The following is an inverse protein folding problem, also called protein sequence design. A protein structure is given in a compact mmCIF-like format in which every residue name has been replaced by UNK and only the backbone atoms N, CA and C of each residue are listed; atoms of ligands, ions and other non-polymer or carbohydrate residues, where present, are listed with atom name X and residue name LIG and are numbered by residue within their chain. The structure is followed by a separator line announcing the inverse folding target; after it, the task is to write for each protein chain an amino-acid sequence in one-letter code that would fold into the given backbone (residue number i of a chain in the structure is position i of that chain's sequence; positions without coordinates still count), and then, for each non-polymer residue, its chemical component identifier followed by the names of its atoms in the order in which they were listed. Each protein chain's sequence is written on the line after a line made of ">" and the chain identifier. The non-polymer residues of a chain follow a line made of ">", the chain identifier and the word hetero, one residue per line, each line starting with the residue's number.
data_IF_664085497292
#
_entry.id   IF_664085497292
#
_cell.length_a   1.000
_cell.length_b   1.000
_cell.length_c   1.000
_cell.angle_alpha   90.00
_cell.angle_beta   90.00
_cell.angle_gamma   90.00
#
_symmetry.space_group_name_H-M   'P 1'
#
loop_
_entity.id
_entity.type
_entity.pdbx_description
1 polymer ?
#
# COMPACT_ATOMS: atom_id res chain seq x y z
N UNK A 1 16.93 -21.95 -13.30
CA UNK A 1 17.48 -21.08 -13.38
C UNK A 1 16.94 -19.87 -14.43
N UNK A 2 16.94 -20.38 -15.94
CA UNK A 2 16.44 -19.44 -16.87
C UNK A 2 15.12 -18.66 -16.68
N UNK A 3 13.69 -19.96 -16.62
CA UNK A 3 12.67 -19.47 -16.01
C UNK A 3 12.61 -18.39 -14.88
N UNK A 4 13.01 -18.62 -13.86
CA UNK A 4 13.78 -18.05 -12.47
C UNK A 4 13.67 -16.47 -12.56
N UNK A 5 14.78 -16.35 -13.86
CA UNK A 5 15.49 -15.13 -14.43
C UNK A 5 14.37 -14.08 -15.54
N UNK A 6 14.14 -15.13 -15.93
CA UNK A 6 12.52 -14.31 -17.16
C UNK A 6 11.05 -13.96 -16.17
N UNK A 7 11.32 -14.97 -14.85
CA UNK A 7 10.28 -14.35 -13.82
C UNK A 7 10.50 -12.83 -13.38
N UNK A 8 11.85 -12.97 -13.08
CA UNK A 8 12.51 -11.91 -12.24
C UNK A 8 12.22 -10.65 -12.79
N UNK A 9 12.53 -10.67 -14.06
CA UNK A 9 12.89 -10.01 -15.45
C UNK A 9 11.37 -8.87 -15.23
N UNK A 10 10.34 -9.76 -15.72
CA UNK A 10 9.16 -9.33 -15.85
C UNK A 10 8.37 -8.54 -14.39
N UNK A 11 8.82 -9.08 -13.53
CA UNK A 11 8.15 -8.36 -12.01
C UNK A 11 9.10 -6.85 -11.74
N UNK A 12 10.47 -7.00 -12.01
CA UNK A 12 11.38 -5.51 -12.05
C UNK A 12 10.67 -4.55 -13.26
N UNK A 13 10.33 -5.09 -14.87
CA UNK A 13 10.04 -4.22 -15.14
C UNK A 13 8.92 -3.75 -15.03
N UNK A 14 8.00 -4.06 -14.91
CA UNK A 14 6.08 -4.08 -14.05
C UNK A 14 6.60 -2.52 -13.17
N UNK A 15 7.20 -2.49 -12.14
CA UNK A 15 8.14 -1.91 -11.29
C UNK A 15 8.59 -1.09 -11.52
N UNK A 16 9.22 -1.12 -13.10
CA UNK A 16 10.30 0.39 -13.49
C UNK A 16 8.99 0.96 -14.07
N UNK A 17 7.91 0.40 -14.86
CA UNK A 17 7.17 0.97 -15.69
C UNK A 17 6.02 2.09 -15.13
N UNK A 18 5.95 1.17 -13.77
CA UNK A 18 4.82 2.06 -12.36
C UNK A 18 6.18 2.94 -11.39
N UNK A 19 7.22 2.91 -11.39
CA UNK A 19 7.63 3.78 -10.84
C UNK A 19 8.32 5.15 -11.65
N UNK A 20 7.94 5.09 -13.18
CA UNK A 20 8.15 6.26 -14.09
C UNK A 20 6.90 6.67 -14.00
N UNK A 21 5.86 6.33 -14.09
CA UNK A 21 4.43 6.71 -13.68
C UNK A 21 4.25 7.92 -12.44
N UNK A 22 5.21 7.24 -11.59
CA UNK A 22 5.04 8.17 -10.36
C UNK A 22 6.03 9.53 -10.51
N UNK A 23 6.91 9.07 -10.96
CA UNK A 23 7.93 9.91 -11.17
C UNK A 23 7.64 11.11 -12.38
N UNK A 24 7.07 10.48 -13.67
CA UNK A 24 6.02 11.65 -14.19
C UNK A 24 5.00 12.39 -13.30
N UNK A 25 4.66 11.81 -12.70
CA UNK A 25 3.26 12.36 -12.45
C UNK A 25 3.64 12.96 -10.49
N UNK A 26 4.83 12.97 -10.38
CA UNK A 26 5.21 13.68 -9.28
C UNK A 26 4.63 14.61 -8.95
N UNK A 27 4.26 16.08 -9.09
CA UNK A 27 3.52 16.96 -8.96
C UNK A 27 1.96 16.51 -8.58
N UNK A 28 0.80 15.65 -9.80
CA UNK A 28 -0.44 15.30 -8.82
C UNK A 28 0.05 14.34 -7.45
N UNK A 29 0.86 13.95 -7.39
CA UNK A 29 1.00 12.99 -6.20
C UNK A 29 1.18 14.02 -4.91
N UNK A 30 2.20 15.64 -5.30
CA UNK A 30 2.27 16.64 -3.88
C UNK A 30 0.76 16.90 -4.26
N UNK A 31 0.14 16.94 -5.02
CA UNK A 31 -1.41 17.93 -5.04
C UNK A 31 -2.03 17.36 -4.28
N UNK A 32 -2.43 15.92 -3.82
CA UNK A 32 -2.60 15.06 -2.65
C UNK A 32 -1.84 14.76 -1.49
N UNK A 33 -0.91 14.69 -1.79
CA UNK A 33 0.30 14.81 -0.49
C UNK A 33 -0.07 16.02 0.84
N UNK A 34 -0.28 17.31 0.20
CA UNK A 34 -0.45 18.70 1.17
C UNK A 34 -1.97 18.63 1.23
N UNK A 35 -3.46 18.20 0.69
CA UNK A 35 -3.90 17.86 1.47
C UNK A 35 -4.83 16.70 2.32
N UNK A 36 -3.76 15.43 2.54
CA UNK A 36 -4.08 14.15 2.73
C UNK A 36 -2.96 14.52 4.34
N UNK A 37 -3.60 13.82 5.28
CA UNK A 37 -2.44 13.95 6.38
C UNK A 37 -1.53 12.70 6.42
N UNK A 38 -0.20 12.74 7.27
CA UNK A 38 0.32 11.98 6.90
C UNK A 38 0.02 10.68 7.79
N UNK A 39 0.01 8.96 6.95
CA UNK A 39 -1.16 8.04 7.36
C UNK A 39 -0.05 7.01 7.74
N UNK A 40 0.47 6.44 8.34
CA UNK A 40 0.77 5.03 8.95
C UNK A 40 -0.44 3.62 9.02
N UNK A 41 -0.74 2.74 8.27
CA UNK A 41 -1.49 2.01 8.51
C UNK A 41 -0.73 0.64 8.66
N UNK A 42 -1.18 -0.04 10.01
CA UNK A 42 -0.71 -1.45 10.34
C UNK A 42 -1.86 -2.42 9.83
N UNK A 43 -1.20 -3.81 9.33
CA UNK A 43 -2.03 -4.80 8.75
C UNK A 43 -1.39 -6.08 8.84
N UNK A 44 -2.24 -6.99 8.04
CA UNK A 44 -1.59 -8.24 8.14
C UNK A 44 -0.60 -8.49 7.05
N UNK A 45 0.42 -9.01 6.99
CA UNK A 45 1.14 -9.81 5.80
C UNK A 45 0.36 -10.24 4.78
N UNK A 46 -0.86 -10.79 4.58
CA UNK A 46 -1.37 -11.26 4.26
C UNK A 46 -1.81 -10.33 2.06
N UNK A 47 -1.42 -10.97 1.34
CA UNK A 47 -1.75 -10.55 -0.29
C UNK A 47 -2.61 -9.73 -0.36
N UNK A 48 -4.01 -10.04 -0.10
CA UNK A 48 -5.00 -10.19 -0.23
C UNK A 48 -5.20 -8.77 0.09
N UNK A 49 -4.83 -8.05 1.59
CA UNK A 49 -4.61 -6.67 1.64
C UNK A 49 -3.72 -5.32 1.56
N UNK A 50 -3.04 -5.92 0.07
CA UNK A 50 -1.97 -5.09 -0.08
C UNK A 50 -2.46 -4.11 -0.44
N UNK A 51 -0.99 -3.10 -0.53
CA UNK A 51 -0.85 -1.89 -1.15
C UNK A 51 -1.88 -0.56 -0.50
N UNK A 52 -2.18 0.56 -1.47
CA UNK A 52 -2.92 1.64 -0.72
C UNK A 52 -4.03 1.63 -1.68
N UNK A 53 -4.52 1.25 -2.87
CA UNK A 53 -5.72 1.49 -3.95
C UNK A 53 -6.91 1.50 -3.03
N UNK A 54 -7.11 0.58 -2.16
CA UNK A 54 -8.37 0.48 -1.42
C UNK A 54 -8.66 1.87 -0.44
N UNK A 55 -7.62 2.22 -0.23
CA UNK A 55 -7.64 3.42 0.64
C UNK A 55 -7.95 4.99 0.02
N UNK A 56 -7.03 4.71 -1.36
CA UNK A 56 -7.43 6.31 -2.22
C UNK A 56 -6.38 6.57 -2.20
N UNK A 57 -4.69 5.98 -1.60
CA UNK A 57 -3.97 6.93 -1.36
C UNK A 57 -2.70 6.68 -2.02
N UNK A 58 -2.32 7.52 -3.31
CA UNK A 58 -1.15 7.05 -3.74
C UNK A 58 0.04 6.57 -3.16
N UNK A 59 0.75 5.97 -3.76
CA UNK A 59 1.79 4.66 -3.19
C UNK A 59 2.57 5.28 -2.35
N UNK A 60 3.30 6.63 -2.45
CA UNK A 60 3.78 7.27 -1.74
C UNK A 60 3.54 8.63 -0.73
N UNK A 61 2.11 7.84 -0.44
CA UNK A 61 1.73 9.34 0.50
C UNK A 61 1.31 8.32 1.86
N UNK A 62 1.50 7.28 1.68
CA UNK A 62 0.56 6.32 3.08
C UNK A 62 2.37 5.35 3.30
N UNK A 63 1.61 5.22 4.57
CA UNK A 63 3.37 4.20 4.81
C UNK A 63 2.71 2.93 5.60
N UNK A 64 3.01 1.90 5.89
CA UNK A 64 2.51 0.15 6.12
C UNK A 64 3.57 0.12 6.95
N UNK A 65 2.53 -0.39 8.04
CA UNK A 65 3.53 -1.75 9.11
C UNK A 65 3.00 -2.91 8.75
N UNK A 66 3.66 -4.45 8.44
CA UNK A 66 3.10 -5.45 8.65
C UNK A 66 3.81 -6.48 9.12
N UNK A 67 2.66 -7.60 9.93
CA UNK A 67 3.26 -8.44 10.66
C UNK A 67 2.24 -9.63 10.15
N UNK A 68 2.53 -10.70 10.85
CA UNK A 68 1.36 -11.73 10.50
C UNK A 68 0.03 -11.53 11.67
N UNK A 69 -1.16 -11.13 11.11
CA UNK A 69 -2.55 -11.08 11.99
C UNK A 69 -1.94 -9.66 12.36
N UNK A 70 -1.24 -9.07 12.04
CA UNK A 70 -1.46 -7.13 12.54
C UNK A 70 -1.00 -7.62 13.88
N UNK A 71 -0.06 -8.25 14.58
CA UNK A 71 0.46 -8.74 15.97
C UNK A 71 1.92 -8.14 15.92
N UNK A 72 1.90 -7.32 16.92
CA UNK A 72 3.03 -6.41 17.29
C UNK A 72 3.30 -6.25 18.37
N UNK A 73 4.62 -6.64 18.69
CA UNK A 73 5.02 -6.26 20.13
C UNK A 73 5.21 -4.61 20.67
N UNK A 74 4.15 -4.39 21.56
CA UNK A 74 4.19 -2.65 21.88
C UNK A 74 5.20 -2.18 22.64
N UNK A 75 5.90 -3.39 23.39
CA UNK A 75 7.36 -2.89 24.30
C UNK A 75 7.83 -2.00 23.88
N UNK A 76 8.94 -1.09 24.50
CA UNK A 76 9.13 0.25 24.21
C UNK A 76 10.60 -0.36 23.33
N UNK A 77 11.34 -1.21 23.51
CA UNK A 77 12.53 -2.13 22.96
C UNK A 77 11.81 -2.37 21.32
N UNK A 78 10.78 -2.74 21.14
CA UNK A 78 10.34 -2.84 19.56
C UNK A 78 10.84 -1.05 18.72
N UNK A 79 12.01 -1.11 18.60
CA UNK A 79 12.44 0.10 18.02
C UNK A 79 12.12 0.78 16.57
N UNK A 80 11.75 -0.20 15.69
CA UNK A 80 11.45 -0.30 14.59
C UNK A 80 9.51 0.14 14.53
N UNK A 81 8.93 -0.51 15.55
CA UNK A 81 7.98 -0.10 15.84
C UNK A 81 6.97 1.47 16.04
N UNK A 82 8.20 2.09 17.04
CA UNK A 82 7.96 2.97 17.59
C UNK A 82 8.63 3.85 16.88
N UNK A 83 9.78 4.14 16.10
CA UNK A 83 10.46 4.51 14.89
C UNK A 83 9.41 4.75 13.96
N UNK A 84 8.74 4.09 13.43
CA UNK A 84 7.96 4.12 12.44
C UNK A 84 7.05 5.16 12.69
N UNK A 85 6.12 5.26 14.42
CA UNK A 85 5.56 6.22 14.38
C UNK A 85 5.86 7.53 14.58
N UNK A 86 7.36 7.59 15.61
CA UNK A 86 8.04 9.02 15.30
C UNK A 86 8.44 9.65 14.00
N UNK A 87 8.46 8.89 12.96
CA UNK A 87 8.86 9.20 11.55
C UNK A 87 7.53 10.07 11.32
N UNK A 88 6.46 9.22 11.10
CA UNK A 88 5.49 9.86 11.11
C UNK A 88 4.98 11.00 11.33
N UNK A 89 4.79 11.10 12.91
CA UNK A 89 4.47 12.35 13.38
C UNK A 89 5.63 13.50 13.10
N UNK A 90 7.06 13.18 12.80
CA UNK A 90 8.01 14.43 12.62
C UNK A 90 7.15 14.80 11.21
N UNK A 91 6.88 13.85 9.91
CA UNK A 91 6.72 14.26 8.87
C UNK A 91 5.41 15.02 8.91
N UNK A 92 4.35 15.04 9.60
CA UNK A 92 3.32 15.86 9.54
C UNK A 92 3.62 16.90 10.29
N UNK A 93 4.19 16.73 11.32
CA UNK A 93 4.97 18.62 11.54
C UNK A 93 5.45 19.11 10.70
N UNK A 94 6.28 18.25 10.52
CA UNK A 94 7.12 19.63 9.05
C UNK A 94 6.16 19.80 7.88
N UNK A 95 5.08 19.05 7.16
CA UNK A 95 4.72 18.83 6.14
C UNK A 95 3.15 19.49 6.04
N UNK A 96 2.96 18.93 7.18
CA UNK A 96 0.73 19.36 7.27
C UNK A 96 0.68 19.60 8.60
N UNK A 97 0.98 21.03 9.20
CA UNK A 97 1.30 21.23 10.22
C UNK A 97 -0.24 22.02 11.25
N UNK A 98 -0.21 21.94 11.86
CA UNK A 98 -1.97 21.75 13.11
C UNK A 98 -2.58 20.26 12.41
N UNK A 99 -2.18 19.39 11.21
CA UNK A 99 -2.85 18.26 11.23
C UNK A 99 -2.14 17.31 11.84
N UNK A 100 -3.10 16.24 13.03
CA UNK A 100 -2.49 15.26 13.66
C UNK A 100 -1.51 14.58 12.75
N UNK A 101 -0.66 13.38 12.56
CA UNK A 101 -0.71 12.47 11.91
C UNK A 101 -1.87 11.46 12.11
N UNK A 102 -2.07 10.32 11.09
CA UNK A 102 -2.83 9.15 11.32
C UNK A 102 -2.43 8.53 11.28
N UNK A 103 -2.52 7.13 12.57
CA UNK A 103 -1.94 6.00 12.81
C UNK A 103 -3.77 4.93 12.57
N UNK A 104 -3.85 4.42 11.65
CA UNK A 104 -4.38 3.23 11.83
C UNK A 104 -4.53 1.44 11.92
N UNK A 105 -4.48 0.98 12.69
CA UNK A 105 -4.64 -1.07 13.02
C UNK A 105 -5.70 -1.38 11.99
N UNK A 106 -5.61 -1.99 11.27
CA UNK A 106 -6.23 -3.18 10.71
C UNK A 106 -6.21 -4.46 10.72
N UNK A 107 -7.29 -5.00 10.77
CA UNK A 107 -7.60 -6.14 10.79
C UNK A 107 -8.31 -6.82 9.44
N UNK A 108 -8.21 -7.90 8.82
CA UNK A 108 -8.72 -8.24 7.82
C UNK A 108 -9.93 -9.35 8.32
N UNK A 109 -10.94 -9.77 7.34
CA UNK A 109 -11.68 -10.71 7.40
C UNK A 109 -12.67 -11.22 5.94
N UNK A 110 -13.18 -11.92 6.07
CA UNK A 110 -13.74 -12.66 4.79
C UNK A 110 -15.04 -13.19 5.49
N UNK A 111 -15.87 -12.82 4.40
CA UNK A 111 -16.98 -13.51 4.54
C UNK A 111 -17.45 -14.85 4.28
N UNK A 112 -16.44 -15.86 3.30
CA UNK A 112 -15.80 -16.78 3.19
C UNK A 112 -15.80 -17.65 4.44
N UNK A 113 -16.25 -18.93 4.30
CA UNK A 113 -15.71 -20.11 5.09
C UNK A 113 -14.49 -19.69 5.27
N UNK A 114 -13.60 -20.22 6.00
CA UNK A 114 -12.03 -20.48 6.27
C UNK A 114 -11.02 -19.78 5.90
N UNK A 115 -11.73 -18.02 4.89
CA UNK A 115 -10.59 -17.40 4.06
C UNK A 115 -10.54 -16.05 4.80
N UNK A 116 -10.76 -16.24 6.36
CA UNK A 116 -10.36 -15.12 7.99
C UNK A 116 -8.81 -15.42 8.10
N UNK A 117 -8.57 -14.47 8.83
CA UNK A 117 -7.05 -14.16 9.41
C UNK A 117 -6.40 -15.92 9.33
N UNK A 118 -5.53 -16.18 9.19
CA UNK A 118 -4.73 -17.73 9.60
C UNK A 118 -4.09 -17.43 10.62
N UNK A 119 -3.46 -16.10 11.10
CA UNK A 119 -2.56 -15.85 12.35
C UNK A 119 -3.81 -15.74 13.29
N UNK A 120 -4.86 -15.70 13.82
CA UNK A 120 -5.97 -15.73 14.64
C UNK A 120 -6.84 -17.00 13.97
N UNK A 121 -6.56 -17.38 13.64
CA UNK A 121 -7.18 -19.00 13.06
C UNK A 121 -8.62 -18.83 12.80
N UNK A 122 -8.77 -17.67 12.09
CA UNK A 122 -10.09 -17.36 11.55
C UNK A 122 -10.67 -16.80 12.56
N UNK A 123 -10.67 -16.36 13.41
CA UNK A 123 -11.28 -16.03 14.11
C UNK A 123 -11.23 -14.27 14.66
N UNK A 124 -11.81 -13.40 13.85
CA UNK A 124 -12.26 -12.07 13.96
C UNK A 124 -12.28 -11.40 14.94
N UNK A 125 -12.91 -12.10 16.55
CA UNK A 125 -12.72 -11.56 17.80
C UNK A 125 -10.82 -11.63 18.08
N UNK A 126 -10.32 -13.02 18.08
CA UNK A 126 -8.91 -12.34 18.22
C UNK A 126 -8.20 -11.79 17.31
N UNK A 127 -9.08 -11.49 16.04
CA UNK A 127 -8.05 -10.90 15.00
C UNK A 127 -8.19 -8.80 15.16
N UNK A 128 -9.73 -8.80 15.99
CA UNK A 128 -9.87 -7.57 16.67
C UNK A 128 -9.30 -7.15 17.64
N UNK A 129 -9.26 -7.94 18.65
CA UNK A 129 -8.04 -8.20 19.90
C UNK A 129 -6.58 -7.37 19.89
N UNK A 130 -5.96 -8.20 18.69
CA UNK A 130 -4.73 -7.70 18.85
C UNK A 130 -4.58 -5.90 18.19
N UNK A 131 -5.65 -5.97 17.19
CA UNK A 131 -5.69 -4.54 16.71
C UNK A 131 -5.81 -3.37 18.12
N UNK A 132 -6.57 -3.51 18.70
CA UNK A 132 -7.42 -2.70 19.81
C UNK A 132 -6.15 -2.88 21.04
N UNK A 133 -5.62 -4.22 21.26
CA UNK A 133 -4.40 -4.06 22.22
C UNK A 133 -2.90 -2.90 21.46
N UNK A 134 -2.86 -2.49 20.14
CA UNK A 134 -1.89 -2.05 19.29
C UNK A 134 -2.35 -0.38 19.61
N UNK A 135 -3.89 -0.38 19.17
CA UNK A 135 -4.20 0.74 19.15
C UNK A 135 -4.23 2.04 20.74
N UNK A 136 -4.62 1.14 21.54
CA UNK A 136 -4.48 1.53 23.22
C UNK A 136 -3.11 1.63 23.11
N UNK A 137 -1.98 1.04 23.13
CA UNK A 137 -0.80 1.38 23.49
C UNK A 137 -0.05 2.68 22.81
N UNK A 138 -0.50 2.93 22.10
CA UNK A 138 0.02 3.89 20.69
C UNK A 138 -0.85 5.05 21.72
N UNK A 139 -2.31 4.56 21.90
CA UNK A 139 -2.93 6.24 22.79
C UNK A 139 -2.03 6.33 24.08
N UNK A 140 -1.53 5.28 24.94
CA UNK A 140 -0.79 5.67 25.59
C UNK A 140 0.26 6.51 25.76
N UNK A 141 0.87 5.83 25.09
CA UNK A 141 2.29 7.26 24.39
C UNK A 141 2.64 8.39 24.05
N UNK A 142 1.39 8.13 22.82
CA UNK A 142 1.37 9.87 22.32
C UNK A 142 -0.04 10.49 22.21
N UNK A 143 0.16 11.37 22.67
CA UNK A 143 -1.00 12.93 22.76
C UNK A 143 -1.78 12.59 21.23
N UNK A 144 -3.24 13.36 21.60
CA UNK A 144 -3.61 12.90 20.14
C UNK A 144 -3.59 14.17 19.40
N UNK A 145 -3.63 15.22 19.98
CA UNK A 145 -2.83 16.44 18.75
C UNK A 145 -1.56 16.46 18.26
N UNK A 146 -0.96 15.35 18.55
CA UNK A 146 0.21 14.65 17.60
C UNK A 146 -0.46 13.90 16.65
N UNK A 147 -0.90 12.96 17.18
CA UNK A 147 -1.14 11.62 16.55
C UNK A 147 -3.02 10.96 16.67
N UNK A 148 -3.93 10.85 15.99
CA UNK A 148 -4.96 10.42 15.48
C UNK A 148 -4.53 8.65 15.56
N UNK A 149 -5.53 7.84 16.07
CA UNK A 149 -5.24 6.60 16.51
C UNK A 149 -6.66 6.01 16.11
N UNK A 150 -6.72 5.19 15.04
CA UNK A 150 -7.83 4.39 14.95
C UNK A 150 -7.98 3.06 14.49
N UNK A 151 -9.07 2.07 14.40
CA UNK A 151 -8.51 0.94 14.60
C UNK A 151 -9.67 0.48 12.96
N UNK A 152 -9.48 -0.41 12.13
CA UNK A 152 -9.96 -0.32 10.71
C UNK A 152 -10.41 -2.08 10.46
N UNK A 153 -11.20 -1.91 10.21
CA UNK A 153 -11.46 -3.65 9.52
C UNK A 153 -11.24 -3.76 7.60
N UNK A 154 -10.93 -4.63 7.31
CA UNK A 154 -10.69 -4.83 5.54
C UNK A 154 -11.27 -6.07 5.54
N UNK A 155 -12.49 -5.87 4.59
CA UNK A 155 -13.30 -7.47 3.76
C UNK A 155 -12.24 -7.56 2.48
N UNK A 156 -12.07 -8.94 3.05
CA UNK A 156 -10.99 -9.13 1.76
C UNK A 156 -11.71 -9.72 0.34
N UNK A 157 -13.15 -10.04 0.70
CA UNK A 157 -13.36 -10.61 -0.63
C UNK A 157 -14.09 -8.96 -1.79
N UNK A 158 -14.57 -8.21 -0.77
CA UNK A 158 -14.93 -6.91 -1.46
C UNK A 158 -14.41 -6.10 -1.44
N UNK A 159 -13.52 -5.75 -0.71
CA UNK A 159 -12.25 -4.53 -0.32
C UNK A 159 -13.06 -3.21 0.25
N UNK A 160 -13.70 -3.71 0.96
CA UNK A 160 -14.93 -2.68 1.88
C UNK A 160 -14.14 -2.16 2.89
N UNK A 161 -14.26 -1.04 3.81
CA UNK A 161 -13.52 -0.78 4.73
C UNK A 161 -14.70 -0.47 6.11
N UNK A 162 -14.34 -0.86 7.02
CA UNK A 162 -14.45 -0.08 8.41
C UNK A 162 -13.94 0.20 8.93
N UNK A 163 -14.48 1.81 9.17
CA UNK A 163 -13.37 2.83 10.05
C UNK A 163 -13.81 2.45 11.22
N UNK A 164 -13.38 2.67 12.64
CA UNK A 164 -14.03 2.49 14.04
C UNK A 164 -12.91 3.67 14.69
N UNK A 165 -13.77 4.18 15.39
CA UNK A 165 -12.96 5.58 16.07
C UNK A 165 -13.01 5.09 17.61
N UNK A 166 -11.99 6.20 18.28
CA UNK A 166 -11.71 5.98 19.73
C UNK A 166 -12.77 6.09 20.73
N UNK A 167 -13.73 6.68 20.22
CA UNK A 167 -15.30 6.79 20.66
C UNK A 167 -16.23 5.39 20.65
N UNK A 168 -15.27 4.43 19.57
CA UNK A 168 -16.71 3.25 19.19
C UNK A 168 -17.40 3.84 17.97
N UNK A 169 -17.08 5.06 17.94
CA UNK A 169 -18.29 5.39 16.19
C UNK A 169 -17.80 4.64 15.28
N UNK A 170 -18.24 4.30 14.41
CA UNK A 170 -18.02 3.54 13.16
C UNK A 170 -18.52 4.34 11.76
N UNK A 171 -17.50 3.88 10.87
CA UNK A 171 -18.27 4.49 9.66
C UNK A 171 -17.65 3.16 8.67
N UNK A 172 -18.97 2.51 8.37
CA UNK A 172 -18.85 1.02 7.32
C UNK A 172 -19.07 1.23 6.03
N UNK A 173 -18.47 0.92 4.84
CA UNK A 173 -18.62 1.13 3.83
C UNK A 173 -19.33 -0.20 3.38
N UNK A 174 -20.01 -1.20 3.41
CA UNK A 174 -21.10 -1.99 3.28
C UNK A 174 -22.21 -1.77 3.63
N UNK A 175 -22.21 -1.27 5.03
CA UNK A 175 -23.83 -0.28 5.55
C UNK A 175 -24.03 0.48 4.27
N UNK A 176 -23.13 1.39 4.15
CA UNK A 176 -23.31 2.69 3.16
C UNK A 176 -23.42 2.22 1.99
N UNK A 177 -22.93 1.09 1.44
CA UNK A 177 -23.64 0.85 0.13
C UNK A 177 -25.10 0.16 -0.03
N UNK A 178 -25.20 -0.71 0.77
CA UNK A 178 -26.63 -1.39 1.36
C UNK A 178 -27.47 -0.25 1.75
N UNK A 179 -27.53 0.49 2.50
CA UNK A 179 -28.31 1.28 2.92
C UNK A 179 -29.19 2.82 1.70
N UNK A 180 -27.98 2.84 0.36
CA UNK A 180 -28.40 3.48 -0.47
C UNK A 180 -28.75 2.32 -1.58
N UNK A 181 -28.47 1.26 -1.89
CA UNK A 181 -28.99 0.53 -2.67
C UNK A 181 -27.75 0.43 -3.84
N UNK A 182 -26.33 1.02 -3.66
CA UNK A 182 -25.31 1.07 -5.37
C UNK A 182 -25.41 -0.31 -5.60
N UNK A 183 -25.16 -0.36 -6.98
CA UNK A 183 -25.03 -1.95 -7.63
C UNK A 183 -23.23 -1.52 -8.39
N UNK A 184 -23.52 -0.10 -8.78
CA UNK A 184 -22.36 -0.01 -10.03
C UNK A 184 -21.18 1.65 -9.15
N UNK A 185 -20.13 1.51 -8.88
CA UNK A 185 -19.29 2.36 -8.65
C UNK A 185 -19.49 4.30 -8.87
N UNK A 186 -19.81 4.21 -10.43
CA UNK A 186 -20.64 5.62 -11.00
C UNK A 186 -21.56 6.16 -10.72
N UNK A 187 -22.42 5.27 -9.48
CA UNK A 187 -23.80 5.39 -9.02
C UNK A 187 -23.69 6.59 -7.91
N UNK A 188 -22.31 6.36 -7.06
CA UNK A 188 -22.22 7.25 -5.76
C UNK A 188 -22.04 8.73 -6.60
N UNK A 189 -21.68 8.94 -7.92
CA UNK A 189 -21.11 10.18 -8.02
C UNK A 189 -22.33 11.06 -8.85
N UNK A 190 -22.76 12.34 -8.67
CA UNK A 190 -23.52 12.66 -9.62
C UNK A 190 -23.63 13.10 -10.81
N UNK A 191 -25.27 13.02 -11.41
CA UNK A 191 -24.99 12.77 -12.84
C UNK A 191 -24.19 14.21 -13.72
N UNK A 192 -24.39 15.17 -12.84
CA UNK A 192 -23.18 16.39 -13.38
C UNK A 192 -22.11 16.13 -13.63
N UNK A 193 -21.35 15.73 -12.54
CA UNK A 193 -20.01 15.04 -12.33
C UNK A 193 -19.49 14.59 -13.34
N UNK A 194 -20.63 13.44 -13.80
CA UNK A 194 -20.40 12.22 -14.65
C UNK A 194 -20.59 12.64 -16.49
N UNK A 195 -21.55 13.60 -16.42
CA UNK A 195 -21.54 13.72 -17.62
C UNK A 195 -20.70 14.93 -18.33
N UNK A 196 -19.88 15.57 -17.38
CA UNK A 196 -19.29 16.71 -18.33
C UNK A 196 -17.41 16.53 -18.13
N UNK A 197 -16.07 16.93 -18.98
CA UNK A 197 -15.20 16.65 -18.95
C UNK A 197 -14.67 17.36 -17.95
N UNK A 198 -13.63 17.37 -17.32
CA UNK A 198 -12.82 17.64 -16.34
C UNK A 198 -12.45 19.29 -16.80
N UNK A 199 -13.03 20.00 -16.19
CA UNK A 199 -12.70 21.33 -16.72
C UNK A 199 -10.69 21.77 -16.09
N UNK A 200 -10.21 21.22 -15.22
CA UNK A 200 -9.30 21.03 -14.42
C UNK A 200 -7.99 20.59 -15.69
N UNK A 201 -7.37 21.33 -16.70
CA UNK A 201 -6.33 21.18 -17.81
C UNK A 201 -5.65 19.63 -17.48
N UNK A 202 -4.98 19.99 -15.94
CA UNK A 202 -3.81 19.28 -15.39
C UNK A 202 -4.41 18.03 -15.52
N UNK A 203 -5.57 17.56 -14.74
CA UNK A 203 -6.38 16.61 -14.58
C UNK A 203 -6.97 15.67 -16.03
N UNK A 204 -7.78 16.95 -16.81
CA UNK A 204 -8.18 16.40 -18.26
C UNK A 204 -7.19 15.79 -19.55
N UNK A 205 -5.90 16.41 -19.47
CA UNK A 205 -4.39 15.70 -20.15
C UNK A 205 -4.70 14.44 -20.09
N UNK A 206 -3.88 13.79 -18.66
CA UNK A 206 -3.95 12.75 -17.84
C UNK A 206 -4.83 11.90 -17.76
N UNK A 207 -6.09 11.85 -18.50
CA UNK A 207 -7.23 11.00 -18.42
C UNK A 207 -7.44 11.24 -19.80
N UNK A 208 -7.27 11.75 -21.12
CA UNK A 208 -7.47 11.56 -22.22
C UNK A 208 -8.48 12.37 -22.20
N UNK A 209 -8.66 13.80 -21.76
CA UNK A 209 -10.18 14.36 -21.84
C UNK A 209 -11.35 13.40 -21.95
N UNK A 210 -11.69 12.35 -21.50
CA UNK A 210 -12.79 11.69 -20.97
C UNK A 210 -13.62 12.02 -19.74
N UNK A 211 -14.87 11.97 -20.08
CA UNK A 211 -16.20 12.05 -18.97
C UNK A 211 -15.83 11.49 -17.79
N UNK A 212 -16.09 11.70 -16.14
CA UNK A 212 -16.13 10.42 -15.66
C UNK A 212 -16.65 9.26 -16.10
N UNK A 213 -17.87 9.07 -16.63
CA UNK A 213 -18.89 8.20 -17.15
C UNK A 213 -18.18 7.10 -18.12
N UNK A 214 -17.36 7.89 -19.23
CA UNK A 214 -16.27 7.02 -19.99
C UNK A 214 -15.53 6.27 -18.95
N UNK A 215 -14.54 7.12 -18.08
CA UNK A 215 -13.70 6.17 -17.05
C UNK A 215 -14.24 4.98 -16.25
N UNK A 216 -15.81 5.17 -16.45
CA UNK A 216 -16.44 4.28 -15.19
C UNK A 216 -16.78 3.03 -16.35
N UNK A 217 -16.77 2.85 -17.92
CA UNK A 217 -17.50 1.94 -19.04
C UNK A 217 -16.52 0.88 -18.91
N UNK A 218 -16.98 0.62 -19.29
CA UNK A 218 -16.84 -1.69 -19.11
C UNK A 218 -16.57 -1.74 -20.86
N UNK A 219 -15.30 -2.89 -20.96
CA UNK A 219 -14.73 -3.86 -19.62
C UNK A 219 -13.53 -3.07 -18.99
N UNK A 220 -13.27 -1.54 -19.74
CA UNK A 220 -11.53 -1.46 -19.36
C UNK A 220 -11.30 -0.80 -17.69
N UNK A 221 -12.77 -0.43 -17.54
CA UNK A 221 -12.93 0.34 -16.09
C UNK A 221 -11.51 1.66 -15.66
N UNK A 222 -10.97 2.28 -16.36
CA UNK A 222 -9.90 2.82 -16.72
C UNK A 222 -9.80 4.04 -15.07
N UNK A 223 -11.26 4.27 -14.27
CA UNK A 223 -10.79 4.57 -13.37
C UNK A 223 -10.23 4.12 -11.96
N UNK A 224 -9.76 2.90 -12.31
CA UNK A 224 -9.01 2.26 -11.27
C UNK A 224 -7.78 0.99 -11.89
N UNK A 225 -8.16 0.66 -13.28
CA UNK A 225 -7.40 -0.07 -13.58
C UNK A 225 -5.73 0.55 -14.24
N UNK A 226 -6.34 1.90 -15.04
CA UNK A 226 -5.44 2.74 -15.45
C UNK A 226 -4.30 3.71 -14.37
N UNK A 227 -3.46 2.98 -14.22
CA UNK A 227 -2.49 3.57 -12.82
C UNK A 227 -2.27 5.31 -12.93
N UNK A 228 -1.90 5.59 -14.16
CA UNK A 228 -1.95 7.54 -14.40
C UNK A 228 -3.52 8.23 -14.01
N UNK A 229 -4.56 7.19 -14.67
CA UNK A 229 -6.09 7.85 -14.33
C UNK A 229 -6.22 7.64 -13.22
N UNK A 230 -5.80 6.99 -12.43
CA UNK A 230 -5.93 6.21 -10.95
C UNK A 230 -5.60 7.64 -9.86
N UNK A 231 -4.27 7.89 -10.22
CA UNK A 231 -3.72 8.56 -9.20
C UNK A 231 -3.82 10.08 -9.92
N UNK A 232 -4.37 10.58 -11.21
CA UNK A 232 -5.46 11.53 -11.31
C UNK A 232 -6.67 12.21 -10.36
N UNK A 233 -7.36 10.96 -10.18
CA UNK A 233 -8.51 10.48 -9.72
C UNK A 233 -8.34 10.82 -8.46
N UNK A 234 -7.66 10.08 -7.85
CA UNK A 234 -7.16 10.18 -6.57
C UNK A 234 -6.97 12.32 -6.01
N UNK A 235 -5.75 12.88 -6.55
CA UNK A 235 -5.55 13.83 -6.23
C UNK A 235 -6.90 14.87 -6.46
N UNK A 236 -7.81 14.98 -7.93
CA UNK A 236 -8.76 15.54 -8.11
C UNK A 236 -10.10 15.43 -6.97
N UNK A 237 -10.44 14.06 -6.40
CA UNK A 237 -11.30 13.79 -5.88
C UNK A 237 -11.03 14.43 -4.30
N UNK A 238 -10.02 13.90 -3.61
CA UNK A 238 -9.20 14.50 -2.74
C UNK A 238 -9.58 16.28 -2.44
N UNK A 239 -9.00 17.09 -3.73
CA UNK A 239 -9.27 18.32 -3.74
C UNK A 239 -10.48 18.89 -3.70
N UNK A 240 -10.99 18.31 -4.95
CA UNK A 240 -12.51 18.39 -4.31
C UNK A 240 -13.73 18.18 -2.54
N UNK A 241 -13.53 17.58 -2.31
CA UNK A 241 -14.34 16.98 -1.01
C UNK A 241 -13.20 17.69 -0.19
N UNK A 242 -12.31 18.25 -0.45
CA UNK A 242 -11.80 19.15 0.95
C UNK A 242 -12.34 20.12 0.50
N UNK A 243 -12.71 21.34 -0.70
CA UNK A 243 -13.04 22.18 -0.87
C UNK A 243 -14.56 22.56 -0.34
N UNK A 244 -15.41 21.40 -0.91
CA UNK A 244 -16.52 21.48 -0.52
C UNK A 244 -16.69 21.51 1.76
N UNK A 245 -15.89 20.75 1.78
CA UNK A 245 -16.19 20.67 3.64
C UNK A 245 -15.70 21.87 3.94
N UNK A 246 -14.53 22.23 3.40
CA UNK A 246 -14.21 23.48 4.08
C UNK A 246 -14.64 24.80 4.14
N UNK A 247 -15.39 24.76 2.60
CA UNK A 247 -16.75 25.84 2.42
C UNK A 247 -17.93 25.72 2.95
N UNK A 248 -18.35 24.27 3.78
CA UNK A 248 -19.56 24.44 4.24
C UNK A 248 -20.38 24.20 2.93
N UNK A 249 -20.15 24.27 1.58
CA UNK A 249 -21.23 23.92 0.52
C UNK A 249 -21.30 22.58 0.39
N UNK A 250 -22.05 22.15 1.11
CA UNK A 250 -22.91 20.84 0.78
C UNK A 250 -23.79 20.56 0.13
N UNK A 251 -24.90 21.48 -0.29
CA UNK A 251 -25.93 21.64 -0.47
C UNK A 251 -25.83 22.30 -1.86
N UNK A 252 -24.89 22.63 -2.53
CA UNK A 252 -24.64 22.97 -4.18
C UNK A 252 -23.66 22.30 -4.58
N UNK A 253 -22.72 21.52 -3.67
CA UNK A 253 -21.86 20.61 -4.58
C UNK A 253 -22.38 19.20 -5.68
N UNK A 254 -21.63 19.17 -6.75
CA UNK A 254 -22.40 18.53 -7.95
C UNK A 254 -21.17 17.32 -8.31
N UNK A 255 -20.79 17.22 -7.38
CA UNK A 255 -19.11 15.78 -6.96
C UNK A 255 -19.94 14.72 -6.73
N UNK A 256 -20.86 14.32 -5.85
CA UNK A 256 -21.00 12.85 -4.70
C UNK A 256 -22.82 13.59 -4.91
N UNK A 257 -23.66 11.93 -5.21
CA UNK A 257 -24.82 12.28 -4.69
C UNK A 257 -24.75 12.77 -3.19
N UNK A 258 -25.78 13.96 -2.95
CA UNK A 258 -25.86 14.81 -1.85
C UNK A 258 -26.26 14.20 -1.02
N UNK A 259 -27.12 13.04 -0.56
CA UNK A 259 -27.67 12.45 0.19
C UNK A 259 -26.75 11.30 1.27
N UNK A 260 -25.78 10.95 0.19
CA UNK A 260 -24.96 10.42 0.66
C UNK A 260 -23.59 11.02 1.59
N UNK A 261 -22.93 12.04 0.82
CA UNK A 261 -22.19 13.37 1.34
C UNK A 261 -22.69 13.26 2.51
N UNK A 262 -23.62 13.81 2.36
CA UNK A 262 -24.41 14.26 3.54
C UNK A 262 -24.74 12.75 4.70
N UNK A 263 -24.50 11.78 4.76
CA UNK A 263 -24.66 10.36 5.69
C UNK A 263 -22.86 10.28 6.04
N UNK A 264 -22.11 10.37 5.24
CA UNK A 264 -20.78 10.44 5.92
C UNK A 264 -20.17 11.58 6.11
N UNK A 265 -20.69 12.87 6.06
CA UNK A 265 -20.37 14.14 6.68
C UNK A 265 -20.83 13.99 8.08
N UNK A 266 -22.00 13.87 8.39
CA UNK A 266 -23.02 13.79 9.75
C UNK A 266 -22.36 12.64 10.73
N UNK A 267 -21.62 11.59 9.72
CA UNK A 267 -21.05 10.41 10.65
C UNK A 267 -19.66 10.80 11.01
N UNK A 268 -19.22 11.76 10.20
CA UNK A 268 -17.62 12.05 10.92
C UNK A 268 -17.54 13.27 11.84
N UNK A 269 -18.71 13.95 11.62
CA UNK A 269 -19.28 15.21 12.74
C UNK A 269 -19.77 15.02 13.78
N UNK A 270 -20.19 13.67 14.16
CA UNK A 270 -20.80 12.73 15.22
C UNK A 270 -19.43 12.39 15.76
N UNK A 271 -18.45 11.90 14.95
CA UNK A 271 -17.07 11.40 15.92
C UNK A 271 -16.82 12.44 16.90
N UNK A 272 -16.56 11.84 18.29
CA UNK A 272 -16.39 12.56 19.62
C UNK A 272 -14.91 12.57 19.55
N UNK A 273 -14.33 14.02 19.16
CA UNK A 273 -12.92 14.97 19.71
C UNK A 273 -11.81 14.36 18.00
N UNK A 274 -13.04 13.86 17.10
CA UNK A 274 -12.16 14.12 15.93
C UNK A 274 -12.22 15.58 15.46
N UNK A 275 -10.41 15.53 15.27
CA UNK A 275 -9.78 16.76 14.59
C UNK A 275 -10.44 17.21 13.21
N UNK A 276 -10.79 18.65 13.42
CA UNK A 276 -11.88 18.99 11.82
C UNK A 276 -11.05 18.85 10.79
N UNK A 277 -9.40 18.98 10.78
CA UNK A 277 -8.71 18.91 9.59
C UNK A 277 -8.51 17.55 9.03
N UNK A 278 -8.86 16.77 9.61
CA UNK A 278 -8.78 15.14 9.26
C UNK A 278 -10.06 14.84 8.46
N UNK A 279 -11.42 15.62 9.04
CA UNK A 279 -12.65 14.91 8.33
C UNK A 279 -12.59 15.42 6.64
N UNK A 280 -12.44 16.19 6.18
CA UNK A 280 -12.08 15.82 4.61
C UNK A 280 -11.42 15.07 3.67
N UNK A 281 -10.38 14.34 4.72
CA UNK A 281 -9.52 13.48 4.48
C UNK A 281 -10.28 11.98 4.37
N UNK A 282 -10.56 11.62 5.57
CA UNK A 282 -11.53 10.76 5.92
C UNK A 282 -12.82 10.35 5.26
N UNK A 283 -13.91 11.83 4.90
CA UNK A 283 -14.65 11.62 3.91
C UNK A 283 -13.58 11.12 2.63
N UNK A 284 -13.34 11.72 2.07
CA UNK A 284 -12.73 11.33 0.79
C UNK A 284 -12.17 9.62 0.79
N UNK A 285 -11.43 9.30 1.78
CA UNK A 285 -11.42 7.72 1.94
C UNK A 285 -12.19 7.05 1.88
N UNK A 286 -13.53 7.83 2.34
CA UNK A 286 -14.80 6.57 2.65
C UNK A 286 -15.72 6.49 1.29
N UNK A 287 -15.53 7.92 0.17
CA UNK A 287 -16.21 8.10 -0.81
C UNK A 287 -15.35 7.30 -1.74
N UNK A 288 -14.03 6.95 -2.13
CA UNK A 288 -13.23 6.12 -2.46
C UNK A 288 -13.61 4.95 -2.19
N UNK A 289 -13.26 4.29 -1.14
CA UNK A 289 -13.33 3.52 -0.56
C UNK A 289 -14.96 2.65 -0.80
N UNK A 290 -15.89 2.95 -0.70
CA UNK A 290 -17.38 2.76 -1.39
C UNK A 290 -17.27 2.63 -3.01
N UNK A 291 -16.56 3.53 -3.72
CA UNK A 291 -16.72 3.16 -5.30
C UNK A 291 -15.71 1.53 -5.50
N UNK A 292 -14.46 1.72 -4.95
CA UNK A 292 -13.47 0.86 -5.12
C UNK A 292 -14.34 -0.51 -4.37
N UNK A 293 -14.80 -0.63 -3.60
CA UNK A 293 -15.69 -2.54 -3.36
C UNK A 293 -16.56 -2.19 -4.12
N UNK A 294 -17.51 -1.21 -4.64
CA UNK A 294 -18.29 -1.59 -5.70
C UNK A 294 -17.60 -2.31 -6.72
N UNK A 295 -16.82 -1.83 -7.24
CA UNK A 295 -15.99 -2.45 -8.16
C UNK A 295 -15.31 -3.37 -7.55
N UNK A 296 -14.83 -3.66 -6.87
CA UNK A 296 -14.17 -5.41 -6.54
C UNK A 296 -15.24 -6.40 -6.85
N UNK A 297 -16.28 -6.05 -6.19
CA UNK A 297 -17.33 -6.99 -6.19
C UNK A 297 -18.12 -7.34 -7.24
N UNK A 298 -18.13 -6.38 -8.29
CA UNK A 298 -18.97 -6.47 -10.27
C UNK A 298 -17.41 -6.92 -10.63
N UNK A 299 -16.22 -6.65 -10.41
CA UNK A 299 -15.35 -7.40 -10.73
C UNK A 299 -14.84 -8.69 -10.53
N UNK A 300 -14.91 -9.23 -9.51
CA UNK A 300 -15.47 -10.88 -8.68
C UNK A 300 -16.23 -11.50 -9.60
N UNK A 301 -16.96 -11.00 -9.52
CA UNK A 301 -18.66 -11.74 -10.47
C UNK A 301 -18.15 -11.95 -12.03
N UNK A 302 -17.34 -11.12 -12.67
CA UNK A 302 -17.18 -11.24 -13.75
C UNK A 302 -16.25 -11.96 -13.93
N UNK A 303 -15.23 -12.98 -13.34
CA UNK A 303 -14.37 -13.60 -13.36
C UNK A 303 -14.31 -15.14 -13.16
N UNK A 304 -14.16 -15.56 -14.19
CA UNK A 304 -13.98 -17.20 -13.67
C UNK A 304 -13.76 -17.50 -12.85
N UNK A 305 -14.15 -19.02 -12.44
CA UNK A 305 -13.83 -19.53 -10.95
C UNK A 305 -12.86 -19.26 -10.64
N UNK A 306 -11.83 -19.84 -11.69
CA UNK A 306 -10.18 -20.12 -11.24
C UNK A 306 -9.44 -18.63 -10.67
N UNK A 307 -10.21 -17.89 -11.42
CA UNK A 307 -9.55 -16.29 -11.57
C UNK A 307 -10.01 -15.40 -10.56
N UNK A 308 -11.35 -16.19 -9.91
CA UNK A 308 -12.00 -15.26 -8.78
C UNK A 308 -11.34 -16.17 -7.45
N UNK A 309 -10.93 -17.41 -7.49
CA UNK A 309 -9.93 -17.98 -5.94
C UNK A 309 -8.68 -17.39 -6.25
N UNK A 310 -8.00 -17.07 -7.78
CA UNK A 310 -6.79 -16.29 -7.40
C UNK A 310 -7.14 -14.93 -6.57
N UNK A 311 -8.25 -14.54 -6.25
CA UNK A 311 -8.13 -13.15 -5.55
C UNK A 311 -8.91 -13.36 -4.21
N UNK A 312 -10.17 -14.27 -4.12
CA UNK A 312 -10.34 -14.72 -2.37
C UNK A 312 -9.91 -15.35 -1.48
N UNK A 313 -8.66 -16.06 -2.29
CA UNK A 313 -7.76 -17.23 -1.36
C UNK A 313 -6.24 -16.76 -1.18
N UNK A 314 -5.56 -17.28 -0.57
CA UNK A 314 -4.35 -16.98 -0.57
C UNK A 314 -3.53 -17.55 -2.24
N UNK A 315 -3.08 -16.51 -2.64
CA UNK A 315 -2.55 -17.22 -4.17
C UNK A 315 -0.99 -16.60 -4.76
N UNK A 316 -0.48 -15.85 -3.37
CA UNK A 316 0.60 -15.48 -3.88
C UNK A 316 1.75 -16.16 -4.04
N UNK A 317 2.97 -15.58 -5.05
CA UNK A 317 4.03 -16.01 -5.65
C UNK A 317 5.11 -16.39 -5.40
N UNK A 318 5.27 -15.19 -4.32
CA UNK A 318 6.64 -14.56 -3.85
C UNK A 318 6.72 -14.05 -1.96
N UNK A 319 7.44 -14.15 -1.35
CA UNK A 319 7.78 -13.37 -0.32
C UNK A 319 8.46 -11.82 -0.65
N UNK A 320 7.90 -10.94 0.07
CA UNK A 320 8.73 -9.67 -0.34
C UNK A 320 8.99 -9.05 1.05
N UNK A 321 10.44 -9.31 1.82
CA UNK A 321 10.62 -9.02 3.51
C UNK A 321 11.47 -7.20 2.90
N UNK A 322 10.99 -6.61 4.26
CA UNK A 322 11.06 -5.09 3.66
C UNK A 322 10.37 -4.22 3.11
N UNK A 323 10.88 -3.00 3.06
CA UNK A 323 9.95 -1.91 2.72
C UNK A 323 10.35 -1.41 0.80
N UNK A 324 9.07 -0.72 0.53
CA UNK A 324 9.06 -0.04 -1.04
C UNK A 324 8.14 -1.13 -2.00
N UNK A 325 7.30 -1.74 -1.26
CA UNK A 325 6.59 -2.97 -2.03
C UNK A 325 5.08 -2.13 -2.64
N UNK A 326 5.44 -1.11 -2.02
CA UNK A 326 3.09 -0.47 -2.23
C UNK A 326 3.13 -0.77 -3.86
N UNK A 327 3.42 -1.10 -4.82
CA UNK A 327 3.39 -1.15 -6.02
C UNK A 327 3.07 -1.92 -6.61
N UNK A 328 2.95 -3.28 -5.84
CA UNK A 328 2.95 -4.52 -6.22
C UNK A 328 1.23 -4.39 -6.10
N UNK A 329 1.04 -5.29 -7.09
CA UNK A 329 -0.63 -6.03 -6.95
C UNK A 329 -1.19 -6.73 -6.22
N UNK A 330 -2.47 -6.98 -5.71
CA UNK A 330 -2.82 -7.59 -4.67
C UNK A 330 -2.68 -9.10 -4.90
N UNK A 331 -2.59 -9.90 -4.30
CA UNK A 331 -2.34 -11.25 -3.86
C UNK A 331 -0.80 -11.59 -4.79
N UNK A 332 -0.03 -10.44 -5.29
CA UNK A 332 1.35 -10.50 -5.81
C UNK A 332 2.35 -11.35 -4.83
N UNK A 333 2.36 -10.75 -3.56
CA UNK A 333 3.34 -11.11 -2.78
C UNK A 333 2.92 -11.59 -1.69
N UNK A 334 3.27 -12.13 -0.23
CA UNK A 334 3.41 -12.09 0.96
C UNK A 334 4.18 -11.14 1.97
N UNK A 335 3.63 -10.33 2.33
CA UNK A 335 4.72 -8.69 2.70
C UNK A 335 5.11 -9.21 4.24
N UNK A 336 6.27 -9.34 4.45
CA UNK A 336 7.12 -9.18 5.59
C UNK A 336 7.69 -7.71 5.44
N UNK A 337 6.92 -6.72 6.82
CA UNK A 337 8.27 -5.92 7.29
C UNK A 337 8.77 -6.18 8.85
N UNK A 338 9.88 -5.23 9.03
CA UNK A 338 9.93 -4.67 10.07
C UNK A 338 9.47 -4.17 11.68
N UNK A 339 9.71 -4.93 12.43
CA UNK A 339 9.00 -4.10 13.78
C UNK A 339 7.41 -5.04 14.33
N UNK A 340 7.89 -6.42 13.87
CA UNK A 340 7.17 -7.37 14.72
C UNK A 340 7.56 -7.59 15.92
N UNK A 341 8.60 -6.73 16.35
CA UNK A 341 9.51 -7.66 17.61
C UNK A 341 10.47 -8.73 17.48
N UNK A 342 10.10 -9.98 16.58
CA UNK A 342 10.57 -11.48 16.02
C UNK A 342 9.57 -11.04 14.51
N UNK A 343 11.07 -10.85 13.82
CA UNK A 343 10.85 -10.89 12.22
C UNK A 343 10.63 -12.34 11.62
N UNK A 344 10.97 -13.38 12.43
CA UNK A 344 11.07 -14.71 11.80
C UNK A 344 9.81 -15.33 12.11
N UNK A 345 9.21 -14.83 13.07
CA UNK A 345 7.79 -15.56 13.47
C UNK A 345 7.20 -15.34 11.90
N UNK A 346 6.87 -13.63 11.35
CA UNK A 346 6.08 -13.49 10.37
C UNK A 346 6.76 -13.90 9.18
N UNK A 347 8.19 -14.45 9.04
CA UNK A 347 8.79 -15.15 7.96
C UNK A 347 8.35 -16.94 8.24
N UNK A 348 8.46 -17.14 9.28
CA UNK A 348 7.46 -18.84 9.20
C UNK A 348 6.20 -18.97 8.80
N UNK A 349 5.04 -17.65 9.42
CA UNK A 349 3.72 -17.84 8.87
C UNK A 349 4.55 -17.83 6.93
N UNK A 350 4.47 -16.37 6.69
CA UNK A 350 4.76 -17.19 5.06
C UNK A 350 5.33 -17.76 4.61
N UNK A 351 6.47 -18.45 4.82
CA UNK A 351 6.77 -20.03 4.42
C UNK A 351 6.08 -20.60 4.14
N UNK A 352 5.18 -21.12 5.27
CA UNK A 352 4.07 -22.02 5.64
C UNK A 352 3.05 -21.42 4.67
N UNK A 353 2.74 -20.37 4.37
CA UNK A 353 1.55 -19.96 3.19
C UNK A 353 1.68 -20.50 1.97
N UNK A 354 3.09 -20.10 1.58
CA UNK A 354 3.98 -20.21 0.41
C UNK A 354 3.82 -21.00 -0.26
N UNK A 355 4.30 -22.43 0.98
CA UNK A 355 4.22 -24.01 0.48
C UNK A 355 2.95 -24.47 0.29
N UNK A 356 2.39 -23.76 1.23
CA UNK A 356 0.74 -24.69 0.71
C UNK A 356 0.07 -23.57 -0.90
N UNK A 357 0.60 -22.77 -0.47
CA UNK A 357 -0.08 -22.29 -2.53
C UNK A 357 0.91 -23.16 -3.08
N UNK A 358 2.06 -23.22 -3.56
CA UNK A 358 2.93 -24.55 -4.20
C UNK A 358 2.67 -25.94 -4.11
N UNK A 359 2.13 -26.33 -3.11
CA UNK A 359 1.36 -27.63 -2.50
C UNK A 359 0.04 -27.57 -3.49
N UNK A 360 -0.98 -26.72 -4.38
CA UNK A 360 -1.96 -26.63 -4.22
C UNK A 360 -1.81 -26.87 -6.03
N UNK A 361 -0.55 -26.29 -6.31
CA UNK A 361 -0.33 -26.36 -7.71
C UNK A 361 0.66 -27.53 -8.50
N UNK A 362 1.24 -28.01 -7.11
CA UNK A 362 2.29 -29.24 -7.64
C UNK A 362 3.62 -28.44 -7.92
N UNK A 363 3.91 -27.22 -7.34
CA UNK A 363 5.07 -26.73 -7.61
C UNK A 363 6.07 -27.00 -6.92
N UNK A 364 7.74 -27.47 -7.91
CA UNK A 364 7.96 -27.70 -6.78
C UNK A 364 9.52 -27.26 -6.73
N UNK A 365 9.17 -25.44 -7.57
CA UNK A 365 10.59 -24.90 -7.63
C UNK A 365 10.69 -23.87 -6.48
N UNK A 366 12.20 -23.43 -6.14
CA UNK A 366 12.59 -23.07 -4.97
C UNK A 366 11.90 -21.74 -4.45
N UNK A 367 11.54 -21.63 -3.44
CA UNK A 367 10.74 -20.57 -2.53
C UNK A 367 11.32 -19.24 -2.98
N UNK A 368 10.68 -18.15 -3.51
CA UNK A 368 11.20 -16.82 -4.04
C UNK A 368 11.56 -16.02 -2.78
N UNK A 369 12.12 -15.22 -2.45
CA UNK A 369 12.10 -14.25 -1.58
C UNK A 369 12.92 -13.19 -2.04
N UNK A 370 12.09 -11.73 -2.19
CA UNK A 370 12.63 -10.32 -2.19
C UNK A 370 12.51 -9.69 -1.50
N UNK A 371 14.15 -9.12 -1.06
CA UNK A 371 14.71 -8.54 0.25
C UNK A 371 14.73 -7.05 -0.68
N UNK A 372 13.77 -6.17 0.01
CA UNK A 372 14.06 -4.65 -0.67
C UNK A 372 14.40 -3.83 1.16
N UNK A 373 15.26 -2.86 0.77
CA UNK A 373 15.58 -1.91 1.66
C UNK A 373 14.94 -0.41 1.03
N UNK A 374 13.98 -0.55 1.82
CA UNK A 374 14.00 1.45 1.26
C UNK A 374 14.70 2.20 1.85
N UNK A 375 15.31 3.58 1.27
CA UNK A 375 16.22 4.24 1.22
C UNK A 375 15.28 5.51 1.18
N UNK A 376 15.21 6.53 2.16
CA UNK A 376 15.09 7.99 2.49
C UNK A 376 15.79 9.25 1.92
N UNK A 377 17.05 9.14 1.42
CA UNK A 377 18.10 10.28 2.00
C UNK A 377 18.85 9.49 0.19
N UNK A 378 19.43 11.12 0.09
CA UNK A 378 20.64 10.74 -1.17
C UNK A 378 21.58 9.87 -0.67
N UNK A 379 22.22 9.32 -1.42
CA UNK A 379 23.64 8.12 -1.51
C UNK A 379 24.75 8.87 -2.05
N UNK A 380 25.19 9.66 -1.33
CA UNK A 380 26.53 10.63 -1.48
C UNK A 380 27.72 10.03 -1.47
N UNK A 381 28.31 9.12 -0.49
CA UNK A 381 29.21 8.38 -0.28
C UNK A 381 28.97 7.42 -0.80
N UNK A 382 30.18 6.47 -0.56
CA UNK A 382 30.37 4.93 -0.42
C UNK A 382 29.66 4.47 1.06
N UNK A 383 29.98 5.36 2.29
CA UNK A 383 29.27 5.35 3.27
C UNK A 383 27.93 5.32 3.17
N UNK A 384 27.43 5.55 2.89
CA UNK A 384 26.37 6.18 2.97
C UNK A 384 25.26 4.76 2.18
N UNK A 385 26.19 3.99 1.55
CA UNK A 385 25.39 2.16 0.82
C UNK A 385 25.55 1.75 1.59
N UNK A 386 26.65 1.43 2.67
CA UNK A 386 27.49 0.63 3.65
C UNK A 386 26.30 0.40 5.14
N UNK A 387 26.21 1.91 5.06
CA UNK A 387 24.93 2.08 6.64
C UNK A 387 23.98 1.95 6.03
N UNK A 388 23.36 2.35 5.07
CA UNK A 388 21.89 2.59 4.54
C UNK A 388 21.33 1.36 3.64
N UNK A 389 21.76 0.43 3.28
CA UNK A 389 21.56 -0.12 2.18
C UNK A 389 22.29 -1.59 2.66
N UNK A 390 23.32 -1.82 2.15
CA UNK A 390 24.50 -3.05 2.80
C UNK A 390 24.26 -3.77 3.84
N UNK A 391 24.53 -3.02 5.03
CA UNK A 391 24.48 -3.19 6.41
C UNK A 391 22.85 -4.07 6.81
N UNK A 392 21.66 -3.24 6.43
CA UNK A 392 20.55 -3.49 6.71
C UNK A 392 20.23 -4.90 5.86
N UNK A 393 20.29 -4.68 4.36
CA UNK A 393 20.22 -6.16 3.68
C UNK A 393 20.72 -7.41 4.58
N UNK A 394 22.25 -6.98 4.93
CA UNK A 394 22.62 -7.90 5.15
C UNK A 394 21.85 -8.44 6.84
N UNK A 395 21.73 -7.74 7.38
CA UNK A 395 20.47 -7.97 8.89
C UNK A 395 19.59 -8.80 8.70
N UNK A 396 18.99 -8.39 7.57
CA UNK A 396 17.32 -9.06 7.23
C UNK A 396 17.64 -10.60 6.32
N UNK A 397 19.03 -10.25 5.45
CA UNK A 397 19.18 -11.84 5.17
C UNK A 397 19.44 -13.20 6.29
N UNK A 398 20.16 -12.67 7.65
CA UNK A 398 20.29 -13.50 8.36
C UNK A 398 19.10 -14.24 9.14
N UNK A 399 17.94 -13.60 9.52
CA UNK A 399 16.62 -13.65 9.23
C UNK A 399 16.25 -14.87 8.50
N UNK A 400 16.23 -14.80 7.22
CA UNK A 400 15.87 -15.54 6.24
C UNK A 400 17.12 -16.86 5.99
N UNK A 401 18.33 -16.93 6.73
CA UNK A 401 19.26 -18.13 6.68
C UNK A 401 18.45 -18.76 7.96
N UNK A 402 17.81 -18.17 8.90
CA UNK A 402 17.62 -19.07 10.10
C UNK A 402 16.01 -19.32 9.95
N UNK A 403 14.95 -18.84 9.27
CA UNK A 403 14.55 -19.51 8.65
C UNK A 403 13.25 -20.57 7.10
N UNK A 404 14.66 -20.20 6.35
CA UNK A 404 14.58 -21.48 5.05
C UNK A 404 16.24 -21.73 4.99
N UNK A 405 16.52 -22.60 6.38
CA UNK A 405 18.04 -23.13 6.22
C UNK A 405 17.89 -24.54 5.57
N UNK A 406 15.96 -25.19 5.59
CA UNK A 406 16.01 -26.41 5.27
C UNK A 406 15.30 -26.49 3.71
N UNK A 407 14.98 -25.33 2.98
CA UNK A 407 14.28 -25.50 2.06
C UNK A 407 14.97 -24.66 0.95
N UNK A 408 14.86 -25.32 -0.19
CA UNK A 408 15.67 -24.69 -1.42
C UNK A 408 14.75 -22.91 -2.01
N UNK A 409 15.48 -22.02 -1.66
CA UNK A 409 15.03 -20.63 -1.50
C UNK A 409 16.47 -19.66 -2.77
N UNK A 410 15.37 -18.99 -3.70
CA UNK A 410 16.25 -18.03 -4.13
C UNK A 410 15.72 -16.07 -3.91
N UNK A 411 17.38 -15.79 -3.64
CA UNK A 411 16.49 -14.18 -2.87
C UNK A 411 17.37 -13.28 -4.52
N UNK A 412 16.39 -12.17 -4.22
CA UNK A 412 16.50 -11.03 -5.09
C UNK A 412 16.77 -10.39 -3.86
N UNK A 413 17.61 -9.26 -3.86
CA UNK A 413 18.31 -7.87 -3.31
C UNK A 413 18.21 -6.95 -3.86
N UNK A 414 17.59 -6.30 -3.54
CA UNK A 414 17.48 -4.95 -3.79
C UNK A 414 17.29 -3.77 -3.05
N UNK A 415 17.77 -2.31 -3.27
CA UNK A 415 17.20 -1.50 -2.73
C UNK A 415 15.90 -0.51 -3.52
N UNK A 416 15.64 0.65 -3.03
CA UNK A 416 14.50 1.82 -3.58
C UNK A 416 14.52 2.96 -2.98
N UNK A 417 14.48 4.10 -3.82
CA UNK A 417 14.12 5.29 -3.19
C UNK A 417 12.50 5.54 -2.76
N UNK A 418 12.31 6.07 -1.12
CA UNK A 418 11.06 6.35 -1.03
C UNK A 418 10.05 6.94 -1.87
N UNK A 419 10.29 7.91 -3.11
CA UNK A 419 9.75 9.21 -3.25
C UNK A 419 10.00 8.14 -5.13
N UNK A 420 10.30 7.44 -5.43
CA UNK A 420 10.62 6.62 -6.80
C UNK A 420 9.43 4.99 -6.83
N UNK A 421 9.61 4.19 -5.44
CA UNK A 421 9.64 3.46 -5.50
C UNK A 421 10.20 1.94 -6.15
N UNK A 422 11.33 2.46 -6.96
CA UNK A 422 12.03 1.72 -7.76
C UNK A 422 13.02 0.78 -7.21
N UNK A 423 12.99 -0.56 -7.73
CA UNK A 423 14.15 -2.10 -7.56
C UNK A 423 14.81 -1.49 -8.17
N UNK A 424 15.98 -2.08 -6.81
CA UNK A 424 17.49 -1.63 -7.84
C UNK A 424 18.40 -2.62 -7.27
N UNK A 425 18.28 -3.61 -8.13
CA UNK A 425 19.53 -5.21 -7.78
C UNK A 425 20.52 -4.73 -7.54
N UNK A 426 21.07 -5.38 -6.19
CA UNK A 426 22.29 -5.45 -5.33
C UNK A 426 22.73 -6.74 -5.40
N UNK A 427 24.04 -6.72 -4.99
CA UNK A 427 24.55 -8.40 -4.40
C UNK A 427 25.45 -7.56 -3.17
N UNK A 428 25.69 -7.90 -1.76
CA UNK A 428 25.41 -7.40 -0.23
C UNK A 428 26.94 -8.57 -0.03
N UNK A 429 26.67 -9.22 -0.66
CA UNK A 429 27.73 -10.76 -0.16
C UNK A 429 27.51 -12.12 -1.63
N UNK A 430 28.62 -12.64 -1.26
CA UNK A 430 29.11 -13.63 -2.25
C UNK A 430 28.37 -14.91 -1.42
N UNK A 431 26.74 -15.39 -1.90
CA UNK A 431 25.87 -16.13 -1.61
C UNK A 431 24.82 -16.84 -2.93
N UNK A 432 25.37 -17.87 -3.22
CA UNK A 432 24.62 -18.48 -4.54
C UNK A 432 23.34 -18.65 -4.16
N UNK A 433 22.01 -18.48 -3.26
CA UNK A 433 21.09 -18.05 -3.08
C UNK A 433 21.09 -16.67 -3.53
N UNK A 434 21.78 -15.85 -2.89
CA UNK A 434 21.20 -14.34 -3.90
C UNK A 434 21.57 -14.15 -5.44
N UNK A 435 20.50 -14.65 -6.51
CA UNK A 435 20.59 -14.56 -7.95
C UNK A 435 19.92 -13.11 -8.51
N UNK A 436 20.76 -12.75 -9.27
CA UNK A 436 19.74 -11.82 -10.68
C UNK A 436 21.16 -11.65 -11.42
N UNK A 437 21.36 -11.35 -12.52
CA UNK A 437 22.31 -11.14 -13.61
C UNK A 437 23.05 -9.61 -13.54
N UNK A 438 21.71 -8.53 -12.88
CA UNK A 438 22.59 -7.52 -12.50
C UNK A 438 22.82 -6.59 -11.01
N UNK A 439 23.95 -6.29 -11.32
CA UNK A 439 24.08 -5.95 -10.15
C UNK A 439 24.64 -3.75 -9.99
N UNK A 440 23.92 -3.14 -9.53
CA UNK A 440 23.76 -2.06 -9.55
C UNK A 440 24.86 -1.35 -8.98
N UNK A 441 25.61 -1.47 -8.33
CA UNK A 441 26.47 -1.36 -6.99
C UNK A 441 28.38 -2.16 -8.05
N UNK A 442 27.63 -2.94 -8.93
CA UNK A 442 29.33 -3.41 -9.35
C UNK A 442 30.05 -3.19 -10.16
N UNK A 443 31.59 -2.60 -9.26
CA UNK A 443 32.52 -1.43 -10.01
C UNK A 443 32.80 -0.68 -9.15
N UNK A 444 31.44 0.05 -8.79
CA UNK A 444 31.58 1.11 -7.70
C UNK A 444 31.74 1.22 -6.21
N UNK A 445 32.32 -0.20 -6.01
CA UNK A 445 32.20 -0.77 -4.66
C UNK A 445 32.93 -0.42 -3.80
N UNK A 446 33.67 0.62 -3.79
CA UNK A 446 34.86 1.20 -2.70
C UNK A 446 34.52 2.80 -2.68
N UNK A 447 35.38 3.21 -1.37
CA UNK A 447 34.92 4.01 -1.37
C UNK A 447 36.07 5.47 -2.78
N UNK A 448 37.00 4.88 -3.18
CA UNK A 448 37.74 5.28 -4.21
C UNK A 448 36.99 5.74 -5.80
N UNK A 449 36.03 4.30 -5.87
CA UNK A 449 35.47 4.66 -7.08
C UNK A 449 34.07 4.77 -6.99
N UNK A 450 33.08 4.90 -5.94
CA UNK A 450 32.31 5.83 -5.98
C UNK A 450 31.92 6.92 -6.08
N UNK A 451 31.08 7.56 -6.92
CA UNK A 451 30.71 8.64 -7.03
C UNK A 451 28.87 8.33 -6.98
N UNK A 452 28.54 9.50 -6.53
CA UNK A 452 26.95 9.70 -6.72
C UNK A 452 26.36 9.77 -8.10
N UNK A 453 27.21 10.54 -8.88
CA UNK A 453 27.15 10.75 -10.44
C UNK A 453 27.25 8.93 -10.97
N UNK A 454 28.09 8.21 -10.89
CA UNK A 454 28.39 6.74 -11.19
C UNK A 454 27.22 6.26 -11.01
N UNK A 455 26.55 6.49 -9.76
CA UNK A 455 25.34 5.69 -8.97
C UNK A 455 24.47 6.36 -10.00
N UNK A 456 23.86 7.22 -10.02
CA UNK A 456 22.63 7.88 -11.04
C UNK A 456 22.96 6.98 -12.51
N UNK A 457 24.46 7.41 -13.21
CA UNK A 457 24.20 6.97 -14.39
C UNK A 457 24.03 5.46 -14.55
N UNK A 458 24.37 4.36 -13.46
CA UNK A 458 23.81 3.38 -13.73
C UNK A 458 22.40 3.09 -13.47
N UNK A 459 21.60 3.59 -12.37
CA UNK A 459 20.56 3.52 -12.06
C UNK A 459 19.44 4.26 -13.38
N UNK A 460 19.91 5.00 -13.95
CA UNK A 460 19.50 5.32 -15.42
C UNK A 460 19.61 4.37 -15.98
N UNK A 461 20.52 3.85 -16.98
CA UNK A 461 21.13 3.12 -17.75
C UNK A 461 20.05 1.65 -17.70
N UNK A 462 20.24 1.18 -16.21
CA UNK A 462 19.64 -0.11 -15.66
C UNK A 462 17.63 0.41 -15.77
N UNK A 463 16.91 1.42 -15.95
CA UNK A 463 16.05 1.86 -16.28
C UNK A 463 15.70 1.75 -17.79
N UNK A 464 16.61 2.83 -18.49
CA UNK A 464 16.27 2.38 -19.65
C UNK A 464 16.76 1.33 -20.78
N UNK A 465 17.42 0.58 -20.38
CA UNK A 465 17.58 -0.71 -21.22
C UNK A 465 16.22 -1.96 -20.62
N UNK A 466 15.82 -1.85 -19.39
CA UNK A 466 14.78 -2.32 -19.10
C UNK A 466 13.45 -2.08 -19.76
N UNK A 467 13.20 -0.82 -20.13
CA UNK A 467 12.08 -0.15 -20.58
C UNK A 467 11.90 -0.60 -22.50
N UNK A 468 13.38 -0.74 -23.13
CA UNK A 468 13.33 -0.18 -24.42
C UNK A 468 12.52 -1.70 -24.79
N UNK A 469 11.98 -2.39 -24.31
CA UNK A 469 11.78 -3.69 -24.59
C UNK A 469 10.30 -3.44 -24.91
N UNK A 470 9.64 -2.10 -24.21
CA UNK A 470 8.19 -1.95 -24.27
C UNK A 470 8.01 -0.48 -25.13
N UNK A 471 8.88 -0.74 -25.96
CA UNK A 471 8.59 1.08 -27.08
C UNK A 471 9.35 0.17 -28.28
#
# INVERSE_FOLDING_TARGET
>A
MQDIHEYLDRYLEENILQSETIRRMKHVIQEFSIRAPKVLVTKCIDGRVHGSKLKGYPVTTIRFGRTDGNIVATNLNNFWFWNRIDRLINDAICNTPNTPALFIAYMHRSDLPGMGCAAHNHDDSAARKAIQEQTRAVREVFQKERIYVMEGITNTDSMAETLIFGDGSKLDTSEMIRDFDFKTPSEIFHKAFLKYPFKDPSTARYVGFKTPEELFLEPELLFFNDFQTALCMKSYLIREVTSVVVSDDFASQKLVQPDLFNAIIQKLFAVRDLPPLLIPALAYQSLWNIAYSLYTRRKVEMLSEEERWKILDHAEELICYGDGFELLQRNKAILVKTGRGNDTDALLVARKVLEKNKGKKSDTSPILVHLNIENSGELLAWEDINENITSKTNTLLRNLEAVFYDVETIVLTTYSYRDQKRFYPIHTKKDKRITYPVNIIEGINSETLFSSMSLKSREGIYATERMSKFI
#
